data_IF_017142677631
#
_entry.id   IF_017142677631
#
_cell.length_a   1.000
_cell.length_b   1.000
_cell.length_c   1.000
_cell.angle_alpha   90.00
_cell.angle_beta   90.00
_cell.angle_gamma   90.00
#
_symmetry.space_group_name_H-M   'P 1'
#
loop_
_entity.id
_entity.type
_entity.pdbx_description
1 polymer ?
#
# COMPACT_ATOMS: atom_id res chain seq x y z
N UNK A 1 9.98 -11.49 14.22
CA UNK A 1 8.93 -11.71 15.94
C UNK A 1 7.76 -11.38 15.63
N UNK A 2 6.46 -12.05 15.48
CA UNK A 2 5.12 -11.25 15.57
C UNK A 2 4.73 -11.09 17.15
N UNK A 3 4.81 -9.56 17.59
CA UNK A 3 4.79 -9.61 19.18
C UNK A 3 3.36 -10.16 19.31
N UNK A 4 2.13 -10.59 18.21
CA UNK A 4 0.66 -10.75 18.47
C UNK A 4 0.43 -12.30 18.26
N UNK A 5 -0.53 -13.07 19.05
CA UNK A 5 -0.88 -14.23 18.82
C UNK A 5 -2.10 -14.42 17.60
N UNK A 6 -1.91 -15.46 17.21
CA UNK A 6 -2.84 -16.00 15.94
C UNK A 6 -4.02 -15.07 16.64
N UNK A 7 -4.53 -15.89 17.45
CA UNK A 7 -5.91 -15.58 17.98
C UNK A 7 -5.85 -13.87 18.14
N UNK A 8 -5.29 -13.02 18.70
CA UNK A 8 -5.12 -11.73 18.76
C UNK A 8 -5.42 -10.83 17.74
N UNK A 9 -4.14 -11.29 16.21
CA UNK A 9 -4.08 -10.98 15.19
C UNK A 9 -5.71 -11.15 14.44
N UNK A 10 -6.07 -12.45 14.65
CA UNK A 10 -7.33 -12.16 14.13
C UNK A 10 -8.12 -12.16 14.08
N UNK A 11 -8.39 -11.21 15.50
CA UNK A 11 -9.04 -10.19 16.51
C UNK A 11 -9.29 -8.99 15.71
N UNK A 12 -8.16 -8.88 15.83
CA UNK A 12 -7.36 -7.31 15.37
C UNK A 12 -7.94 -7.14 13.95
N UNK A 13 -7.47 -7.82 12.69
CA UNK A 13 -7.88 -8.01 11.43
C UNK A 13 -9.37 -8.27 11.15
N UNK A 14 -10.41 -9.18 11.98
CA UNK A 14 -11.79 -9.13 11.72
C UNK A 14 -12.25 -8.11 12.59
N UNK A 15 -12.02 -7.27 13.18
CA UNK A 15 -12.75 -5.83 14.29
C UNK A 15 -11.94 -4.79 12.93
N UNK A 16 -10.90 -4.83 12.57
CA UNK A 16 -10.60 -3.46 11.72
C UNK A 16 -11.55 -3.29 10.37
N UNK A 17 -11.78 -4.91 9.56
CA UNK A 17 -11.52 -4.81 8.04
C UNK A 17 -13.16 -6.04 7.45
N UNK A 18 -13.73 -6.57 8.82
CA UNK A 18 -14.20 -7.45 8.35
C UNK A 18 -15.69 -7.22 9.26
N UNK A 19 -15.56 -6.17 9.74
CA UNK A 19 -16.79 -5.59 10.75
C UNK A 19 -17.10 -6.19 11.72
N UNK A 20 -16.70 -7.30 12.35
CA UNK A 20 -16.70 -8.02 13.04
C UNK A 20 -16.36 -7.27 14.82
N UNK A 21 -16.67 -7.65 16.07
CA UNK A 21 -16.53 -7.61 17.30
C UNK A 21 -14.87 -7.75 17.92
N UNK A 22 -14.47 -7.03 18.52
CA UNK A 22 -13.24 -7.33 19.45
C UNK A 22 -13.17 -8.21 20.30
N UNK A 23 -12.93 -9.47 20.61
CA UNK A 23 -13.63 -10.02 21.46
C UNK A 23 -12.15 -10.99 22.28
N UNK A 24 -11.65 -10.51 21.91
CA UNK A 24 -10.33 -10.84 23.57
C UNK A 24 -10.81 -11.65 24.69
N UNK A 25 -11.78 -11.16 25.07
CA UNK A 25 -12.71 -11.65 26.35
C UNK A 25 -14.07 -10.47 26.73
N UNK A 26 -15.04 -11.04 27.00
CA UNK A 26 -15.73 -9.99 26.45
C UNK A 26 -15.98 -8.93 25.28
N UNK A 27 -16.84 -8.89 25.52
CA UNK A 27 -16.85 -7.49 24.02
C UNK A 27 -16.29 -6.59 24.09
N UNK A 28 -15.04 -6.33 23.96
CA UNK A 28 -14.42 -4.81 24.27
C UNK A 28 -14.23 -4.29 23.09
N UNK A 29 -15.10 -4.44 21.87
CA UNK A 29 -15.76 -3.34 21.19
C UNK A 29 -16.62 -4.09 20.46
N UNK A 30 -17.79 -3.27 20.36
CA UNK A 30 -18.69 -3.93 19.57
C UNK A 30 -18.62 -4.37 18.19
N UNK A 31 -19.17 -4.93 17.37
CA UNK A 31 -19.30 -4.97 15.65
C UNK A 31 -20.16 -3.79 15.53
N UNK A 32 -19.03 -3.05 14.13
CA UNK A 32 -19.63 -2.00 13.72
C UNK A 32 -19.29 -0.75 14.23
N UNK A 33 -18.10 -0.80 15.98
CA UNK A 33 -17.48 0.19 16.18
C UNK A 33 -16.45 0.24 15.72
N UNK A 34 -15.88 -0.46 14.90
CA UNK A 34 -14.27 0.00 13.98
C UNK A 34 -15.09 0.53 13.00
N UNK A 35 -13.76 0.89 11.83
CA UNK A 35 -14.19 0.88 10.57
C UNK A 35 -15.64 0.67 9.78
N UNK A 36 -16.39 1.31 9.47
CA UNK A 36 -17.41 0.84 8.33
C UNK A 36 -17.12 0.66 7.14
N UNK A 37 -16.04 1.28 6.76
CA UNK A 37 -15.27 1.22 5.42
C UNK A 37 -13.76 1.56 5.18
N UNK A 38 -13.17 0.77 4.14
CA UNK A 38 -11.56 1.16 4.49
C UNK A 38 -11.41 1.67 2.74
N UNK A 39 -10.45 2.53 2.74
CA UNK A 39 -10.31 3.16 0.98
C UNK A 39 -8.72 2.72 0.83
N UNK A 40 -8.70 1.82 -0.20
CA UNK A 40 -7.86 2.19 -1.02
C UNK A 40 -7.27 2.85 -1.88
N UNK A 41 -5.99 3.52 -1.75
CA UNK A 41 -5.39 4.63 -2.22
C UNK A 41 -4.19 4.38 -3.26
N UNK A 42 -3.62 4.52 -4.04
CA UNK A 42 -2.53 4.50 -4.97
C UNK A 42 -1.36 5.70 -5.11
N UNK A 43 -0.08 5.15 -5.24
CA UNK A 43 0.60 5.92 -4.96
C UNK A 43 2.24 5.46 -5.79
N UNK A 44 2.68 6.75 -6.39
CA UNK A 44 3.26 7.01 -7.56
C UNK A 44 5.02 6.66 -7.22
N UNK A 45 5.43 6.40 -7.83
CA UNK A 45 7.34 6.61 -8.23
C UNK A 45 6.94 7.36 -9.51
N UNK A 46 7.05 8.82 -8.83
CA UNK A 46 7.48 9.63 -9.70
C UNK A 46 8.34 10.14 -10.41
N UNK A 47 9.49 9.76 -10.24
CA UNK A 47 10.66 9.59 -11.37
C UNK A 47 10.48 7.96 -12.22
N UNK A 48 9.52 7.05 -11.81
CA UNK A 48 9.41 5.72 -12.41
C UNK A 48 9.86 5.10 -11.92
N UNK A 49 9.84 3.65 -12.79
CA UNK A 49 11.13 2.79 -12.36
C UNK A 49 12.84 2.97 -12.41
N UNK A 50 13.60 2.99 -11.73
CA UNK A 50 14.53 2.93 -11.75
C UNK A 50 15.22 3.35 -12.94
N UNK A 51 14.70 4.97 -13.01
CA UNK A 51 15.47 5.88 -13.70
C UNK A 51 17.05 5.86 -14.39
N UNK A 52 17.12 5.91 -15.50
CA UNK A 52 18.37 5.97 -16.39
C UNK A 52 19.26 6.96 -16.71
N UNK A 53 20.46 7.69 -16.52
CA UNK A 53 20.84 8.63 -16.89
C UNK A 53 19.69 10.00 -16.84
N UNK A 54 18.94 10.18 -15.84
CA UNK A 54 17.88 10.82 -15.74
C UNK A 54 17.94 11.88 -15.08
N UNK A 55 18.07 13.09 -15.10
CA UNK A 55 18.00 13.93 -14.03
C UNK A 55 16.86 13.88 -13.03
N UNK A 56 17.19 13.85 -11.75
CA UNK A 56 15.91 13.69 -10.51
C UNK A 56 15.95 14.62 -9.57
N UNK A 57 15.09 15.23 -8.77
CA UNK A 57 15.19 16.05 -7.76
C UNK A 57 14.48 15.57 -6.47
N UNK A 58 14.99 16.44 -5.72
CA UNK A 58 14.39 16.36 -4.30
C UNK A 58 13.35 15.77 -4.21
N UNK A 59 12.46 15.03 -3.73
CA UNK A 59 11.15 14.58 -3.10
C UNK A 59 10.65 13.73 -4.18
N UNK A 60 11.41 13.82 -5.51
CA UNK A 60 10.80 12.63 -6.46
C UNK A 60 11.23 11.06 -5.88
N UNK A 61 10.31 10.39 -6.13
CA UNK A 61 10.03 8.72 -5.68
C UNK A 61 10.32 7.64 -6.73
N UNK A 62 11.01 6.56 -6.86
CA UNK A 62 11.67 5.54 -7.11
C UNK A 62 11.28 4.22 -7.14
N UNK A 63 11.54 3.28 -7.69
CA UNK A 63 11.40 1.73 -6.80
C UNK A 63 11.76 1.45 -8.06
N UNK A 64 12.84 0.17 -7.31
CA UNK A 64 13.73 -0.85 -8.30
C UNK A 64 13.42 -1.46 -9.09
N UNK A 65 14.03 -1.87 -10.35
CA UNK A 65 13.62 -2.68 -11.88
C UNK A 65 13.05 -4.19 -11.57
N UNK A 66 13.44 -4.42 -10.54
CA UNK A 66 12.83 -5.90 -9.93
C UNK A 66 12.53 -5.64 -8.20
N UNK A 67 10.99 -5.76 -8.02
CA UNK A 67 10.92 -5.34 -6.49
C UNK A 67 11.42 -6.09 -5.63
N UNK A 68 12.56 -5.28 -4.45
CA UNK A 68 12.65 -6.03 -3.42
C UNK A 68 11.70 -5.09 -2.37
N UNK A 69 10.36 -4.99 -2.05
CA UNK A 69 9.24 -4.62 -1.51
C UNK A 69 9.83 -3.21 -1.05
N UNK A 70 10.53 -2.25 -1.88
CA UNK A 70 10.87 -1.12 -1.08
C UNK A 70 10.58 0.15 -1.97
N UNK A 71 10.24 0.95 -1.46
CA UNK A 71 10.39 2.41 -2.45
C UNK A 71 11.18 3.53 -1.88
N UNK A 72 12.08 4.45 -2.67
CA UNK A 72 12.92 5.32 -2.10
C UNK A 72 12.47 6.93 -2.68
N UNK A 73 13.22 7.89 -2.13
CA UNK A 73 12.61 9.36 -1.90
C UNK A 73 14.13 9.34 -2.35
N UNK A 74 14.32 10.40 -3.88
CA UNK A 74 15.65 11.08 -3.86
C UNK A 74 15.68 12.33 -2.91
N UNK A 75 17.21 12.40 -2.06
CA UNK A 75 17.33 13.29 -1.13
C UNK A 75 18.68 14.23 -1.65
N UNK A 76 18.98 13.64 -2.68
CA UNK A 76 20.17 14.70 -3.21
C UNK A 76 19.72 14.68 -4.27
N UNK A 77 19.50 16.04 -5.10
CA UNK A 77 19.13 16.07 -6.76
C UNK A 77 20.51 15.72 -7.35
N UNK A 78 20.10 15.17 -8.53
CA UNK A 78 21.18 14.50 -9.57
C UNK A 78 20.53 14.09 -10.43
N UNK A 79 22.05 13.33 -11.36
CA UNK A 79 21.32 12.31 -12.26
C UNK A 79 21.84 11.24 -12.14
N UNK A 80 21.04 10.38 -12.52
CA UNK A 80 21.13 8.93 -12.26
C UNK A 80 21.82 8.31 -13.07
N UNK A 81 22.62 7.09 -12.52
CA UNK A 81 23.37 6.53 -13.20
C UNK A 81 22.84 5.79 -14.38
N UNK A 82 24.17 5.01 -15.03
CA UNK A 82 23.55 4.85 -16.58
C UNK A 82 23.03 3.07 -16.15
N UNK A 83 23.23 2.74 -15.23
CA UNK A 83 22.74 1.31 -15.17
C UNK A 83 22.21 1.33 -13.45
N UNK A 84 21.37 0.09 -13.24
CA UNK A 84 20.90 0.41 -11.94
C UNK A 84 21.53 0.14 -10.65
N UNK A 85 21.39 1.19 -9.74
CA UNK A 85 22.36 0.68 -8.43
C UNK A 85 22.22 -0.60 -8.15
N UNK A 86 22.74 -0.38 -6.98
CA UNK A 86 22.36 -1.42 -5.82
C UNK A 86 21.99 -1.28 -4.73
N UNK A 87 20.38 -1.37 -4.64
CA UNK A 87 19.38 -0.91 -3.75
C UNK A 87 19.63 -1.19 -2.23
N UNK A 88 19.51 -0.30 -1.71
CA UNK A 88 19.95 -0.59 -0.41
C UNK A 88 18.62 -1.05 0.99
N UNK A 89 18.37 -1.70 1.55
CA UNK A 89 17.02 -2.03 2.19
C UNK A 89 17.24 -2.14 3.68
N UNK A 90 17.70 -1.40 4.11
CA UNK A 90 18.11 -0.63 5.91
C UNK A 90 17.21 0.19 5.65
N UNK A 91 15.94 0.18 6.53
CA UNK A 91 15.02 1.09 6.60
C UNK A 91 15.58 2.95 6.52
N UNK A 92 15.15 4.11 5.78
CA UNK A 92 15.54 4.99 5.74
C UNK A 92 17.17 5.23 5.60
N UNK A 93 17.48 3.95 5.19
CA UNK A 93 19.20 3.69 5.03
C UNK A 93 19.11 4.76 3.22
N UNK A 94 20.49 4.75 2.50
CA UNK A 94 20.83 5.42 1.46
C UNK A 94 21.36 4.84 0.21
N UNK A 95 21.24 5.35 -1.14
CA UNK A 95 21.46 4.75 -1.86
C UNK A 95 22.07 5.83 -2.77
N UNK A 96 23.15 6.20 -3.39
CA UNK A 96 23.67 6.39 -4.42
C UNK A 96 23.57 5.61 -5.87
N UNK A 97 23.28 6.47 -6.90
CA UNK A 97 22.62 6.77 -8.00
C UNK A 97 23.24 7.43 -9.30
N UNK A 98 24.26 7.38 -9.67
CA UNK A 98 25.14 8.27 -10.36
C UNK A 98 25.90 9.43 -9.57
N UNK A 99 24.82 10.92 -9.39
CA UNK A 99 25.23 12.12 -9.01
C UNK A 99 23.87 12.46 -7.52
N UNK A 100 23.02 11.31 -7.63
CA UNK A 100 21.61 11.45 -7.22
C UNK A 100 21.76 10.13 -5.98
N UNK A 101 21.82 10.92 -4.67
CA UNK A 101 20.83 10.31 -3.50
C UNK A 101 19.26 9.65 -3.45
N UNK A 102 18.93 8.37 -3.18
CA UNK A 102 18.05 7.90 -2.90
C UNK A 102 17.63 7.52 -0.96
N UNK A 103 16.92 7.75 -0.51
CA UNK A 103 16.55 7.37 0.73
C UNK A 103 15.77 6.47 0.55
N UNK A 104 15.37 5.47 0.99
CA UNK A 104 14.82 4.63 1.63
C UNK A 104 13.33 4.85 2.12
N UNK A 105 12.14 4.63 2.00
CA UNK A 105 10.94 5.42 2.48
C UNK A 105 10.35 4.04 3.40
N UNK A 106 10.48 3.24 4.24
CA UNK A 106 10.21 2.65 4.94
C UNK A 106 9.42 3.28 6.39
N UNK A 107 10.65 4.17 6.52
CA UNK A 107 9.81 5.20 7.67
C UNK A 107 9.11 6.20 7.47
N UNK A 108 8.49 6.68 6.23
CA UNK A 108 8.29 7.33 5.65
C UNK A 108 6.52 6.65 5.48
N UNK A 109 6.45 5.80 4.97
CA UNK A 109 5.13 4.96 5.24
C UNK A 109 4.96 4.84 6.57
N UNK A 110 5.38 3.96 7.52
CA UNK A 110 5.60 3.81 8.79
C UNK A 110 4.96 4.99 9.66
N UNK A 111 5.16 6.22 9.32
CA UNK A 111 4.89 7.31 9.67
C UNK A 111 3.73 7.93 8.83
N UNK A 112 3.35 7.53 8.13
CA UNK A 112 2.33 7.86 7.00
C UNK A 112 2.44 9.84 6.57
N UNK A 113 3.76 10.15 6.41
CA UNK A 113 4.11 11.65 7.11
C UNK A 113 3.83 12.02 4.94
N UNK A 114 4.10 13.52 5.29
CA UNK A 114 3.70 14.50 3.81
C UNK A 114 4.61 13.91 2.75
N UNK A 115 6.03 13.01 3.03
CA UNK A 115 6.26 12.75 1.99
C UNK A 115 5.30 11.18 1.18
N UNK A 116 4.49 10.86 1.52
CA UNK A 116 3.82 9.88 1.04
C UNK A 116 3.05 10.47 0.48
N UNK A 117 2.26 11.28 1.41
CA UNK A 117 0.67 11.65 1.22
C UNK A 117 0.71 13.19 -0.36
N UNK A 118 2.13 13.32 -0.01
CA UNK A 118 2.52 14.16 -1.44
C UNK A 118 2.06 13.38 -2.64
N UNK A 119 2.74 12.14 -2.73
CA UNK A 119 3.20 11.13 -4.08
C UNK A 119 1.44 9.94 -4.06
N UNK A 120 0.13 10.26 -3.15
CA UNK A 120 -0.42 9.62 -4.02
C UNK A 120 -1.08 10.38 -5.34
N UNK A 121 -1.47 9.41 -6.01
CA UNK A 121 -1.90 9.88 -7.06
C UNK A 121 -3.32 10.85 -6.81
N UNK A 122 -3.58 11.84 -7.68
CA UNK A 122 -4.31 13.22 -7.71
C UNK A 122 -4.30 13.47 -9.08
N UNK A 123 -6.37 13.87 -9.06
CA UNK A 123 -6.51 14.72 -10.49
C UNK A 123 -6.98 13.67 -11.41
N UNK A 124 -7.18 13.89 -12.88
CA UNK A 124 -7.55 13.12 -13.31
C UNK A 124 -8.29 11.66 -13.01
N UNK A 125 -9.92 11.96 -12.33
CA UNK A 125 -10.80 11.47 -12.21
C UNK A 125 -10.01 10.19 -11.14
N UNK A 126 -9.06 10.51 -10.51
CA UNK A 126 -8.79 9.31 -9.34
C UNK A 126 -9.27 9.50 -8.32
N UNK A 127 -9.77 8.60 -7.58
CA UNK A 127 -10.60 8.66 -6.04
C UNK A 127 -9.86 7.04 -5.50
N UNK A 128 -9.84 7.17 -4.38
CA UNK A 128 -9.57 6.18 -3.66
C UNK A 128 -11.21 4.82 -3.67
N UNK A 129 -10.43 3.33 -3.77
CA UNK A 129 -11.58 2.53 -3.89
C UNK A 129 -12.49 2.44 -2.70
N UNK A 130 -13.63 2.77 -2.03
CA UNK A 130 -14.62 2.81 -0.74
C UNK A 130 -14.81 1.01 -0.61
N UNK A 131 -14.30 0.14 0.46
CA UNK A 131 -14.55 -1.15 0.47
C UNK A 131 -14.94 -1.39 1.67
N UNK A 132 -16.54 -2.00 1.81
CA UNK A 132 -17.20 -1.94 2.99
C UNK A 132 -16.46 -3.10 4.15
N UNK A 133 -16.06 -2.78 5.69
CA UNK A 133 -15.85 -3.61 6.05
C UNK A 133 -16.39 -4.69 6.48
N UNK A 134 -16.38 -5.77 5.65
CA UNK A 134 -17.44 -7.36 6.06
C UNK A 134 -16.60 -8.49 5.84
N UNK A 135 -16.93 -9.50 5.95
CA UNK A 135 -16.48 -10.75 5.66
C UNK A 135 -17.01 -10.81 3.77
N UNK A 136 -17.64 -10.56 3.58
CA UNK A 136 -17.78 -10.30 1.86
C UNK A 136 -16.62 -9.61 1.25
N UNK A 137 -16.55 -8.54 1.51
CA UNK A 137 -14.80 -7.76 1.27
C UNK A 137 -13.82 -8.44 1.24
N UNK A 138 -13.72 -8.64 2.09
CA UNK A 138 -12.29 -8.85 3.19
C UNK A 138 -12.21 -10.78 3.53
N UNK A 139 -11.17 -11.11 3.29
CA UNK A 139 -10.64 -12.73 3.27
C UNK A 139 -10.46 -13.11 4.81
N UNK A 140 -11.27 -14.31 5.10
CA UNK A 140 -10.95 -14.91 6.51
C UNK A 140 -9.51 -15.15 6.39
N UNK A 141 -8.54 -15.15 7.67
CA UNK A 141 -6.88 -15.30 7.56
C UNK A 141 -6.31 -17.25 6.96
N UNK A 142 -8.14 -17.80 7.27
CA UNK A 142 -7.74 -19.21 6.86
C UNK A 142 -7.76 -19.29 5.00
N UNK A 143 -7.93 -18.92 4.30
CA UNK A 143 -7.94 -18.63 3.14
C UNK A 143 -8.69 -17.26 2.08
N UNK A 144 -7.99 -17.62 0.91
CA UNK A 144 -8.48 -16.53 -0.21
C UNK A 144 -9.85 -16.45 -0.62
N UNK A 145 -10.84 -15.64 -0.25
CA UNK A 145 -12.36 -15.58 -1.09
C UNK A 145 -13.28 -15.97 0.60
N UNK A 146 -12.66 -16.68 1.52
CA UNK A 146 -12.88 -16.87 2.91
C UNK A 146 -14.23 -16.03 3.10
N UNK A 147 -15.08 -16.19 3.67
CA UNK A 147 -16.14 -15.53 4.02
C UNK A 147 -16.74 -15.61 5.64
N UNK A 148 -15.99 -16.58 6.18
CA UNK A 148 -15.87 -17.63 7.60
C UNK A 148 -15.33 -16.27 8.80
N UNK A 149 -14.70 -16.62 10.38
CA UNK A 149 -14.48 -15.82 10.48
C UNK A 149 -12.98 -15.93 11.07
N UNK A 150 -11.55 -15.12 10.77
CA UNK A 150 -10.64 -15.31 11.02
C UNK A 150 -10.26 -16.50 11.81
N UNK A 151 -9.38 -17.79 11.22
CA UNK A 151 -9.26 -18.64 11.89
C UNK A 151 -7.47 -19.56 11.16
N UNK A 152 -6.58 -18.26 10.82
CA UNK A 152 -5.52 -18.97 10.47
C UNK A 152 -4.82 -18.34 10.78
N UNK A 153 -3.24 -18.88 10.69
CA UNK A 153 -1.83 -18.77 11.77
C UNK A 153 -1.13 -18.11 10.60
N UNK A 154 -1.24 -17.57 9.65
CA UNK A 154 -0.59 -17.19 8.41
C UNK A 154 -0.71 -14.92 8.89
N UNK A 155 -1.68 -14.53 9.13
CA UNK A 155 -2.11 -13.02 9.47
C UNK A 155 -2.57 -12.68 8.46
N UNK A 156 -2.79 -13.33 7.08
CA UNK A 156 -3.16 -13.05 5.68
C UNK A 156 -4.13 -12.72 5.59
N UNK A 157 -4.46 -11.43 5.21
CA UNK A 157 -6.07 -11.79 4.51
C UNK A 157 -5.85 -10.74 3.03
N UNK A 158 -6.86 -10.68 2.30
CA UNK A 158 -6.88 -10.27 0.91
C UNK A 158 -8.61 -9.64 0.44
N UNK A 159 -8.71 -9.11 -0.47
CA UNK A 159 -10.01 -8.85 -1.09
C UNK A 159 -10.37 -9.49 -1.66
N UNK A 160 -11.77 -10.39 -1.22
CA UNK A 160 -12.55 -11.10 -1.73
C UNK A 160 -13.28 -10.78 -3.45
N UNK A 161 -13.37 -9.70 -3.72
CA UNK A 161 -14.40 -9.31 -4.53
C UNK A 161 -13.23 -8.27 -4.99
N UNK A 162 -13.66 -8.13 -7.06
CA UNK A 162 -12.87 -7.10 -7.69
C UNK A 162 -12.77 -5.81 -7.19
N UNK A 163 -11.85 -5.33 -6.67
CA UNK A 163 -11.92 -3.46 -6.60
C UNK A 163 -11.36 -2.98 -8.07
N UNK A 164 -12.08 -1.48 -8.19
CA UNK A 164 -12.64 -1.03 -9.93
C UNK A 164 -12.14 0.62 -9.41
N UNK A 165 -10.82 1.25 -9.42
CA UNK A 165 -10.39 2.30 -9.09
C UNK A 165 -11.34 3.21 -10.46
N UNK A 166 -11.92 4.62 -10.32
CA UNK A 166 -12.79 5.30 -11.50
C UNK A 166 -11.70 4.90 -12.63
N UNK A 167 -12.23 5.10 -14.10
CA UNK A 167 -11.66 5.69 -14.93
C UNK A 167 -11.25 7.13 -14.84
N UNK A 168 -9.11 6.27 -15.35
CA UNK A 168 -8.40 7.49 -15.79
C UNK A 168 -8.83 8.84 -16.77
N UNK A 169 -9.39 9.64 -16.19
CA UNK A 169 -9.59 10.85 -17.32
C UNK A 169 -7.95 12.29 -17.60
N UNK A 170 -7.09 11.22 -17.03
CA UNK A 170 -5.81 11.82 -17.55
C UNK A 170 -4.30 10.99 -16.75
N UNK A 171 -3.50 10.84 -17.18
CA UNK A 171 -2.40 9.88 -17.16
C UNK A 171 -2.07 10.32 -15.58
N UNK A 172 -2.34 9.07 -14.76
CA UNK A 172 -2.21 8.80 -13.11
C UNK A 172 -0.38 8.48 -12.96
N UNK A 173 0.25 8.26 -14.51
CA UNK A 173 2.15 7.68 -14.01
C UNK A 173 2.12 6.54 -13.22
N UNK A 174 3.16 6.43 -13.20
CA UNK A 174 3.35 5.08 -12.69
C UNK A 174 3.28 4.89 -10.76
N UNK A 175 2.24 4.34 -10.62
CA UNK A 175 1.94 3.46 -9.27
C UNK A 175 2.73 2.28 -9.57
N UNK A 176 2.94 2.38 -8.17
CA UNK A 176 3.97 1.70 -7.35
C UNK A 176 3.98 0.74 -6.12
N UNK A 177 3.11 2.00 -4.91
CA UNK A 177 2.81 1.36 -4.08
C UNK A 177 0.97 1.26 -3.27
N UNK A 178 0.34 1.05 -2.64
CA UNK A 178 -0.92 0.85 -2.15
C UNK A 178 -1.10 1.39 -0.50
N UNK A 179 -1.56 1.70 -0.19
CA UNK A 179 -2.07 2.42 1.39
C UNK A 179 -3.51 2.17 1.66
N UNK A 180 -4.07 1.32 2.09
CA UNK A 180 -5.08 1.22 3.21
C UNK A 180 -5.82 2.25 4.15
N UNK A 181 -6.75 3.59 3.81
CA UNK A 181 -7.02 4.25 4.58
C UNK A 181 -8.43 3.97 5.58
N UNK A 182 -8.40 5.06 6.71
CA UNK A 182 -9.69 5.02 7.04
C UNK A 182 -10.61 6.34 6.78
N UNK A 183 -10.41 7.17 5.56
CA UNK A 183 -11.07 8.08 4.74
C UNK A 183 -11.18 7.62 3.29
N UNK A 184 -12.05 8.34 2.74
CA UNK A 184 -12.08 8.65 1.05
C UNK A 184 -10.59 9.60 1.17
N UNK A 185 -10.35 10.61 1.47
CA UNK A 185 -9.68 11.51 1.08
C UNK A 185 -8.72 11.92 2.43
N UNK A 186 -7.21 12.21 2.86
CA UNK A 186 -6.63 12.37 3.85
C UNK A 186 -6.81 11.38 5.15
N UNK A 187 -6.85 11.30 6.34
CA UNK A 187 -7.13 10.67 6.88
C UNK A 187 -6.61 9.33 7.59
N UNK A 188 -5.82 8.20 8.10
CA UNK A 188 -4.76 7.34 8.92
C UNK A 188 -4.91 6.37 7.60
N UNK A 189 -3.38 6.00 6.90
CA UNK A 189 -3.18 5.09 6.83
C UNK A 189 -3.24 3.82 7.57
N UNK A 190 -3.80 2.87 7.26
CA UNK A 190 -3.53 1.54 8.17
C UNK A 190 -2.80 0.62 8.00
N UNK A 191 -2.42 0.35 6.41
CA UNK A 191 -2.10 -0.59 6.08
C UNK A 191 -1.46 0.14 4.85
N UNK A 192 -0.02 -0.98 4.73
CA UNK A 192 0.85 -0.19 2.67
C UNK A 192 1.80 -1.24 2.72
N UNK A 193 2.02 -1.13 1.49
CA UNK A 193 2.72 -2.20 0.74
C UNK A 193 3.59 -1.37 -0.23
N UNK A 194 4.71 -1.72 -0.78
CA UNK A 194 4.98 -2.09 -2.02
C UNK A 194 4.45 -2.82 -3.37
N UNK A 195 3.99 -2.37 -4.20
CA UNK A 195 3.79 -3.49 -5.36
C UNK A 195 4.78 -4.34 -6.18
N UNK A 196 4.96 -5.75 -6.24
CA UNK A 196 5.65 -6.25 -7.04
C UNK A 196 5.90 -6.07 -7.82
N UNK A 197 5.00 -5.37 -8.95
CA UNK A 197 5.01 -5.03 -10.38
C UNK A 197 4.32 -3.45 -10.65
N UNK A 198 4.94 -2.60 -10.65
CA UNK A 198 4.71 -0.93 -10.69
C UNK A 198 3.94 -1.44 -12.05
N UNK A 199 3.44 -0.37 -11.96
CA UNK A 199 1.84 -0.13 -13.45
C UNK A 199 1.92 0.96 -13.57
N UNK A 200 2.34 1.07 -15.03
CA UNK A 200 1.95 3.03 -15.23
C UNK A 200 0.26 2.80 -15.95
N UNK A 201 -0.12 3.91 -15.22
CA UNK A 201 -1.65 3.92 -15.69
C UNK A 201 -1.99 5.23 -16.60
N UNK A 202 -2.66 5.16 -17.44
CA UNK A 202 -2.57 5.84 -18.61
C UNK A 202 -4.32 6.76 -18.59
N UNK A 203 -4.64 7.44 -19.54
CA UNK A 203 -5.96 8.15 -19.58
C UNK A 203 -6.29 6.67 -20.11
N UNK A 204 -7.88 6.55 -19.50
CA UNK A 204 -9.30 5.59 -20.26
C UNK A 204 -8.57 3.92 -20.02
N UNK A 205 -7.66 4.05 -19.01
CA UNK A 205 -7.19 2.52 -18.74
C UNK A 205 -8.35 2.11 -17.83
N UNK A 206 -8.21 0.93 -17.86
CA UNK A 206 -8.93 0.11 -16.87
C UNK A 206 -8.12 -0.21 -15.00
N UNK A 207 -8.48 0.24 -14.01
CA UNK A 207 -7.63 -0.10 -12.85
C UNK A 207 -8.53 -1.37 -11.97
N UNK A 208 -8.36 -1.86 -12.25
CA UNK A 208 -8.68 -3.19 -11.55
C UNK A 208 -7.72 -3.82 -10.51
N UNK A 209 -7.93 -4.36 -9.09
CA UNK A 209 -7.74 -5.17 -8.52
C UNK A 209 -8.66 -6.35 -8.05
N UNK A 210 -7.66 -7.13 -9.04
CA UNK A 210 -8.42 -8.55 -9.14
C UNK A 210 -8.91 -9.39 -7.40
N UNK A 211 -9.91 -10.10 -6.98
CA UNK A 211 -9.53 -11.48 -6.01
C UNK A 211 -8.07 -11.45 -5.93
N UNK A 212 -8.22 -11.54 -4.17
CA UNK A 212 -6.71 -11.62 -3.97
C UNK A 212 -5.64 -11.10 -4.27
N UNK A 213 -5.79 -10.15 -5.47
CA UNK A 213 -4.79 -9.13 -5.77
C UNK A 213 -4.04 -8.21 -4.71
N UNK A 214 -5.06 -7.65 -3.68
CA UNK A 214 -4.41 -6.50 -2.88
C UNK A 214 -4.47 -7.84 -1.40
N UNK A 215 -3.15 -8.12 -0.68
CA UNK A 215 -2.95 -9.25 0.30
C UNK A 215 -2.55 -8.17 0.97
N UNK A 216 -2.62 -8.12 2.79
CA UNK A 216 -2.09 -7.57 3.83
C UNK A 216 -1.76 -9.14 4.64
N UNK A 217 -0.94 -8.61 5.31
CA UNK A 217 -0.05 -9.80 6.67
C UNK A 217 -0.35 -8.55 8.69
N UNK A 218 -0.89 -9.25 9.11
CA UNK A 218 0.17 -8.23 9.89
C UNK A 218 1.23 -9.40 10.47
N UNK A 219 2.05 -8.47 10.94
CA UNK A 219 3.49 -9.25 11.25
C UNK A 219 3.83 -9.27 12.71
#
# INVERSE_FOLDING_TARGET
MSALTDFFENRILDFILRGQALGITGASAAAGSGPTSTFLGLYRATAGVSPRSTAVTVGQTTVPATSNGRMYRCTTAGTTGASEPTWGTTNGGTTSDGTAVWTEMTPDFDAMNANVTAIEVSGGGYGRVSIASSLANWAGTQAAASTTASTGSSGQTSNNGTLTFPTPTANWGTVAAMVLSDASSGGNGLFWGVMQTPKVININDVVPVNPAGFSLTLA
#
